data_IF_998088085618
#
_entry.id   IF_998088085618
#
_cell.length_a   1.000
_cell.length_b   1.000
_cell.length_c   1.000
_cell.angle_alpha   90.00
_cell.angle_beta   90.00
_cell.angle_gamma   90.00
#
_symmetry.space_group_name_H-M   'P 1'
#
loop_
_entity.id
_entity.type
_entity.pdbx_description
1 polymer ?
#
# COMPACT_ATOMS: atom_id res chain seq x y z
N UNK A 1 21.76 -17.79 1.30
CA UNK A 1 20.91 -18.97 0.64
C UNK A 1 20.10 -19.35 1.48
N UNK A 2 20.23 -19.72 3.13
CA UNK A 2 19.13 -19.72 3.97
C UNK A 2 18.65 -18.46 4.08
N UNK A 3 19.15 -17.41 4.27
CA UNK A 3 18.11 -16.02 4.08
C UNK A 3 16.90 -15.65 3.11
N UNK A 4 17.75 -16.11 1.24
CA UNK A 4 16.83 -15.69 0.42
C UNK A 4 15.93 -16.64 0.45
N UNK A 5 16.50 -17.83 0.81
CA UNK A 5 15.14 -19.20 1.13
C UNK A 5 14.43 -18.85 1.75
N UNK A 6 14.63 -18.29 2.91
CA UNK A 6 13.19 -17.93 3.88
C UNK A 6 12.55 -16.83 3.64
N UNK A 7 13.01 -15.75 2.50
CA UNK A 7 12.44 -14.69 2.19
C UNK A 7 11.62 -14.62 0.72
N UNK A 8 11.62 -16.00 0.13
CA UNK A 8 11.47 -16.42 -1.08
C UNK A 8 10.20 -17.15 -0.12
N UNK A 9 10.22 -17.96 0.30
CA UNK A 9 8.92 -18.89 1.39
C UNK A 9 7.78 -17.86 1.73
N UNK A 10 8.35 -16.86 2.66
CA UNK A 10 7.51 -15.71 2.66
C UNK A 10 6.79 -15.02 1.86
N UNK A 11 7.49 -14.92 0.66
CA UNK A 11 6.93 -13.85 -0.59
C UNK A 11 5.83 -14.69 -0.41
N UNK A 12 5.86 -16.03 -1.40
CA UNK A 12 5.28 -17.34 -1.42
C UNK A 12 3.87 -17.19 -0.78
N UNK A 13 4.52 -16.88 0.45
CA UNK A 13 2.94 -17.06 1.67
C UNK A 13 2.08 -16.30 1.48
N UNK A 14 2.78 -14.94 1.44
CA UNK A 14 2.13 -13.83 1.15
C UNK A 14 1.15 -13.78 0.22
N UNK A 15 1.95 -13.93 -1.07
CA UNK A 15 1.23 -14.03 -2.23
C UNK A 15 -0.03 -14.52 -2.24
N UNK A 16 0.61 -15.98 -1.72
CA UNK A 16 -1.11 -16.84 -2.47
C UNK A 16 -2.23 -16.00 -1.37
N UNK A 17 -1.74 -15.73 0.00
CA UNK A 17 -2.89 -15.41 0.89
C UNK A 17 -3.49 -14.28 0.18
N UNK A 18 -2.83 -12.64 -0.21
CA UNK A 18 -3.60 -12.14 -1.39
C UNK A 18 -4.07 -12.78 -2.07
N UNK A 19 -4.20 -13.26 -2.97
CA UNK A 19 -4.91 -14.06 -4.11
C UNK A 19 -6.30 -14.71 -3.53
N UNK A 20 -5.37 -15.84 -2.67
CA UNK A 20 -6.51 -16.79 -2.98
C UNK A 20 -7.45 -16.75 -1.08
N UNK A 21 -7.29 -15.22 -0.14
CA UNK A 21 -7.96 -15.52 1.11
C UNK A 21 -8.24 -14.00 0.62
N UNK A 22 -8.14 -13.08 -0.09
CA UNK A 22 -8.22 -11.14 -0.43
C UNK A 22 -8.42 -11.20 -1.67
N UNK A 23 -8.72 -12.12 -2.02
CA UNK A 23 -9.16 -11.92 -3.79
C UNK A 23 -8.27 -10.70 -4.84
N UNK A 24 -7.18 -10.46 -4.25
CA UNK A 24 -6.30 -9.74 -5.15
C UNK A 24 -5.91 -9.99 -5.91
N UNK A 25 -6.29 -9.19 -7.14
CA UNK A 25 -5.56 -9.75 -8.60
C UNK A 25 -3.92 -8.80 -8.87
N UNK A 26 -3.87 -9.22 -10.22
CA UNK A 26 -2.24 -8.68 -10.74
C UNK A 26 -1.13 -8.30 -9.41
N UNK A 27 -1.09 -9.40 -8.89
CA UNK A 27 -0.06 -9.32 -7.62
C UNK A 27 1.12 -9.87 -8.53
N UNK A 28 2.09 -9.11 -8.05
CA UNK A 28 3.55 -9.45 -8.55
C UNK A 28 4.74 -9.19 -7.89
N UNK A 29 5.53 -10.21 -7.90
CA UNK A 29 7.02 -9.43 -7.36
C UNK A 29 7.78 -8.34 -7.78
N UNK A 30 8.52 -7.80 -6.80
CA UNK A 30 9.16 -6.79 -7.37
C UNK A 30 10.42 -7.01 -6.58
N UNK A 31 11.45 -6.50 -7.23
CA UNK A 31 12.90 -7.01 -6.68
C UNK A 31 13.45 -6.06 -7.42
N UNK A 32 14.52 -4.74 -7.07
CA UNK A 32 15.27 -4.20 -7.86
C UNK A 32 16.96 -4.14 -7.14
N UNK A 33 17.69 -3.86 -7.37
CA UNK A 33 19.24 -3.83 -7.24
C UNK A 33 19.44 -2.62 -5.30
N UNK A 34 18.26 -1.76 -5.10
CA UNK A 34 18.32 -0.95 -4.10
C UNK A 34 17.52 -1.19 -3.49
N UNK A 35 16.97 -2.43 -3.44
CA UNK A 35 16.22 -2.81 -2.44
C UNK A 35 16.25 -4.17 -1.06
N UNK A 36 16.15 -3.65 0.09
CA UNK A 36 16.78 -4.59 0.56
C UNK A 36 16.37 -6.17 0.67
N UNK A 37 15.11 -6.39 0.91
CA UNK A 37 14.42 -7.15 0.19
C UNK A 37 13.07 -7.18 -0.66
N UNK A 38 13.01 -8.25 -0.71
CA UNK A 38 11.63 -8.49 -2.46
C UNK A 38 10.65 -7.88 -1.45
N UNK A 39 9.84 -7.14 -2.29
CA UNK A 39 8.23 -6.55 -2.29
C UNK A 39 7.08 -7.40 -3.50
N UNK A 40 5.92 -7.25 -2.49
CA UNK A 40 4.63 -7.41 -3.68
C UNK A 40 4.31 -6.38 -4.14
N UNK A 41 3.40 -6.07 -4.74
CA UNK A 41 2.52 -5.47 -5.29
C UNK A 41 1.52 -5.93 -5.86
N UNK A 42 0.21 -5.60 -5.52
CA UNK A 42 -1.43 -5.88 -6.33
C UNK A 42 -2.11 -4.64 -6.32
N UNK A 43 -3.88 -5.15 -7.58
CA UNK A 43 -4.76 -4.69 -6.83
C UNK A 43 -5.51 -5.14 -5.85
N UNK A 44 -6.10 -4.88 -4.67
CA UNK A 44 -7.07 -5.17 -3.85
C UNK A 44 -8.43 -5.07 -4.33
N UNK A 45 -9.29 -5.90 -3.83
CA UNK A 45 -10.83 -5.76 -4.03
C UNK A 45 -11.61 -4.74 -4.11
N UNK A 46 -11.31 -3.93 -3.22
CA UNK A 46 -11.67 -2.75 -2.73
C UNK A 46 -10.54 -1.97 -2.20
N UNK A 47 -11.07 -0.91 -2.28
CA UNK A 47 -9.83 0.71 -2.00
C UNK A 47 -9.47 0.33 -0.20
N UNK A 48 -8.64 0.10 -0.25
CA UNK A 48 -7.94 -0.24 1.60
C UNK A 48 -7.48 0.87 2.68
N UNK A 49 -7.38 2.08 1.97
CA UNK A 49 -7.02 3.08 2.72
C UNK A 49 -7.73 4.40 2.14
N UNK A 50 -8.13 5.48 3.04
CA UNK A 50 -8.83 6.34 2.55
C UNK A 50 -7.98 7.58 3.50
N UNK A 51 -7.14 8.48 3.05
CA UNK A 51 -6.88 9.33 4.10
C UNK A 51 -7.34 10.07 4.87
N UNK A 52 -7.50 10.50 6.12
CA UNK A 52 -8.70 11.41 7.21
C UNK A 52 -8.47 12.62 6.22
N UNK A 53 -7.85 13.59 5.96
CA UNK A 53 -7.99 14.16 4.95
C UNK A 53 -8.58 14.22 3.94
N UNK A 54 -8.07 13.24 3.19
CA UNK A 54 -8.77 13.01 1.78
C UNK A 54 -10.46 12.48 1.95
N UNK A 55 -10.46 11.68 2.90
CA UNK A 55 -12.14 11.50 3.29
C UNK A 55 -12.89 12.62 3.96
N UNK A 56 -12.37 13.98 4.32
CA UNK A 56 -12.87 15.33 4.37
C UNK A 56 -13.02 15.92 3.10
N UNK A 57 -12.54 16.26 2.49
CA UNK A 57 -12.39 16.38 0.96
C UNK A 57 -13.17 15.65 0.01
N UNK A 58 -13.36 14.67 0.37
CA UNK A 58 -14.49 13.41 -0.64
C UNK A 58 -16.06 13.95 -0.05
N UNK A 59 -16.40 13.68 1.26
CA UNK A 59 -17.62 14.75 2.00
C UNK A 59 -18.02 15.75 1.50
N UNK A 60 -17.17 16.50 1.50
CA UNK A 60 -17.58 17.83 0.60
C UNK A 60 -17.35 18.02 -0.51
N UNK A 61 -17.26 17.50 -1.08
CA UNK A 61 -17.60 17.68 -2.63
C UNK A 61 -18.49 16.63 -2.98
N UNK A 62 -18.60 15.59 -2.44
CA UNK A 62 -19.93 14.40 -2.34
C UNK A 62 -21.20 15.55 -2.05
N UNK A 63 -21.17 16.34 -0.84
CA UNK A 63 -21.77 17.66 -0.77
C UNK A 63 -22.79 18.41 -1.70
N UNK A 64 -21.57 18.52 -2.49
CA UNK A 64 -21.58 19.28 -3.33
C UNK A 64 -21.75 19.31 -4.72
N UNK A 65 -21.61 18.21 -4.93
CA UNK A 65 -21.87 17.74 -6.46
C UNK A 65 -23.25 16.76 -5.97
N UNK A 66 -23.51 16.27 -4.76
CA UNK A 66 -24.87 15.73 -4.75
C UNK A 66 -25.00 14.46 -5.54
N UNK A 67 -23.39 13.73 -5.75
CA UNK A 67 -23.69 12.63 -5.94
C UNK A 67 -22.20 11.88 -4.97
N UNK A 68 -22.58 10.59 -5.42
CA UNK A 68 -21.10 9.91 -4.80
C UNK A 68 -19.88 9.23 -5.52
N UNK A 69 -18.65 10.00 -4.38
CA UNK A 69 -17.84 9.51 -5.65
C UNK A 69 -16.77 8.32 -5.16
N UNK A 70 -16.83 7.75 -6.50
CA UNK A 70 -15.90 6.37 -6.55
C UNK A 70 -15.08 6.13 -6.23
N UNK A 71 -14.72 5.16 -5.27
CA UNK A 71 -13.54 4.59 -4.23
C UNK A 71 -13.04 3.51 -5.11
N UNK A 72 -12.01 3.80 -6.04
CA UNK A 72 -11.92 2.66 -6.80
C UNK A 72 -10.57 2.42 -5.99
N UNK A 73 -10.08 0.73 -6.50
CA UNK A 73 -9.27 0.52 -5.42
C UNK A 73 -7.51 0.74 -6.58
N UNK A 74 -6.95 1.00 -5.73
CA UNK A 74 -5.47 1.21 -5.75
C UNK A 74 -4.29 0.33 -5.55
N UNK A 75 -3.40 -0.14 -6.73
CA UNK A 75 -2.22 -1.04 -6.19
C UNK A 75 -1.38 -0.45 -5.37
N UNK A 76 -1.31 -1.47 -4.41
CA UNK A 76 -0.81 -1.27 -3.45
C UNK A 76 0.71 -2.07 -3.24
N UNK A 77 1.61 -1.34 -2.36
CA UNK A 77 2.47 -2.18 -1.93
C UNK A 77 2.47 -3.41 -0.92
N UNK A 78 3.10 -4.15 -0.86
CA UNK A 78 3.12 -4.86 0.13
C UNK A 78 4.59 -5.51 0.56
N UNK A 79 4.66 -5.48 1.70
CA UNK A 79 6.63 -5.85 2.27
C UNK A 79 5.70 -7.31 3.06
N UNK A 80 5.96 -8.27 2.89
CA UNK A 80 6.36 -9.67 3.53
C UNK A 80 7.08 -9.58 4.26
N UNK A 81 6.57 -10.21 5.76
CA UNK A 81 7.75 -10.25 6.65
C UNK A 81 7.62 -11.27 7.96
N UNK A 82 8.25 -12.32 8.69
CA UNK A 82 8.03 -12.74 9.53
C UNK A 82 7.54 -11.93 11.03
N UNK A 83 6.53 -12.76 12.01
CA UNK A 83 6.86 -11.97 13.18
C UNK A 83 8.31 -12.05 14.01
N UNK A 84 9.10 -13.59 13.63
CA UNK A 84 10.06 -13.45 14.62
C UNK A 84 11.24 -12.67 13.95
N UNK A 85 11.23 -12.15 12.92
CA UNK A 85 12.11 -10.97 12.27
C UNK A 85 12.66 -10.02 13.24
N UNK A 86 13.63 -9.41 13.65
CA UNK A 86 14.16 -8.09 14.49
C UNK A 86 14.33 -7.07 12.96
N UNK A 87 13.19 -6.04 12.98
CA UNK A 87 13.00 -5.03 12.01
C UNK A 87 13.52 -3.73 13.33
N UNK A 88 14.51 -2.96 12.74
CA UNK A 88 14.86 -1.61 13.12
C UNK A 88 14.29 -0.34 12.36
N UNK A 89 13.92 1.00 13.26
CA UNK A 89 13.06 1.92 12.08
C UNK A 89 14.43 1.89 10.55
N UNK A 90 15.38 1.99 11.02
CA UNK A 90 16.86 2.11 9.90
C UNK A 90 16.38 0.88 8.51
N UNK A 91 15.92 0.05 8.97
CA UNK A 91 15.47 -1.26 8.01
C UNK A 91 13.96 -0.48 7.14
N UNK A 92 13.08 -0.10 8.02
CA UNK A 92 11.74 0.35 7.09
C UNK A 92 12.49 1.89 6.36
N UNK A 93 12.86 2.38 6.84
CA UNK A 93 13.46 3.66 6.04
C UNK A 93 13.82 3.01 4.79
N UNK A 94 14.68 2.36 4.72
CA UNK A 94 15.53 2.00 3.65
C UNK A 94 14.49 1.45 2.43
N UNK A 95 13.63 0.45 3.04
CA UNK A 95 12.63 0.19 1.88
C UNK A 95 11.77 1.29 1.34
N UNK A 96 11.61 2.37 2.42
CA UNK A 96 10.50 3.16 1.61
C UNK A 96 11.34 4.18 0.85
N UNK A 97 12.57 4.36 0.64
CA UNK A 97 13.65 5.68 0.19
C UNK A 97 13.69 4.73 -0.92
N UNK A 98 13.70 2.83 -1.06
CA UNK A 98 13.86 2.56 -2.62
C UNK A 98 12.75 2.36 -3.71
N UNK A 99 11.51 2.80 -2.86
CA UNK A 99 10.14 2.63 -3.29
C UNK A 99 9.68 3.99 -3.86
N UNK A 100 8.92 4.35 -4.73
CA UNK A 100 7.99 5.23 -5.23
C UNK A 100 6.99 5.16 -4.57
N UNK A 101 6.00 5.75 -4.65
CA UNK A 101 4.49 6.48 -3.84
C UNK A 101 3.39 4.95 -4.55
N UNK A 102 3.68 5.38 -5.57
CA UNK A 102 2.73 3.94 -6.16
C UNK A 102 3.61 3.00 -6.95
N UNK A 103 3.04 1.82 -6.79
CA UNK A 103 3.58 0.38 -7.87
C UNK A 103 4.22 0.68 -9.11
N UNK A 104 4.66 0.19 -10.03
CA UNK A 104 5.14 0.46 -11.33
C UNK A 104 3.52 0.37 -12.24
N UNK A 105 2.87 -0.74 -11.67
CA UNK A 105 1.08 -1.25 -12.27
C UNK A 105 0.12 -0.03 -12.13
N UNK A 106 -0.01 0.48 -11.25
CA UNK A 106 -0.60 1.32 -10.70
C UNK A 106 -0.66 2.95 -11.34
N UNK A 107 0.89 3.48 -11.75
CA UNK A 107 1.22 4.82 -12.33
C UNK A 107 0.35 5.28 -13.70
N UNK A 108 -0.24 3.97 -14.14
CA UNK A 108 -1.77 4.31 -15.10
C UNK A 108 -2.46 5.36 -14.90
N UNK A 109 -3.25 4.66 -13.03
CA UNK A 109 -4.39 5.34 -13.11
C UNK A 109 -4.78 6.49 -12.57
N UNK A 110 -3.17 7.59 -13.12
CA UNK A 110 -3.23 8.80 -11.55
C UNK A 110 -2.79 9.41 -12.67
N UNK A 111 -2.88 10.14 -13.66
CA UNK A 111 -2.51 11.11 -14.53
C UNK A 111 -3.86 12.22 -13.85
N UNK A 112 -4.07 12.47 -13.33
CA UNK A 112 -5.09 13.66 -12.49
C UNK A 112 -4.45 15.24 -12.57
N UNK A 113 -5.09 16.31 -13.62
CA UNK A 113 -4.38 17.80 -13.33
C UNK A 113 -5.04 18.11 -12.32
N UNK A 114 -4.30 18.54 -11.28
CA UNK A 114 -4.48 19.61 -10.43
C UNK A 114 -5.20 20.98 -10.50
N UNK A 115 -6.29 20.86 -11.30
CA UNK A 115 -6.89 22.39 -11.72
C UNK A 115 -8.00 22.99 -11.14
N UNK A 116 -8.83 22.23 -10.60
CA UNK A 116 -10.33 22.05 -10.42
C UNK A 116 -10.13 21.87 -8.31
N UNK A 117 -10.54 22.73 -8.13
CA UNK A 117 -10.89 23.03 -6.60
C UNK A 117 -11.70 22.04 -6.10
N UNK A 118 -13.27 21.01 -6.67
CA UNK A 118 -13.72 20.32 -6.64
C UNK A 118 -12.91 19.27 -6.48
N UNK A 119 -11.87 19.22 -7.06
CA UNK A 119 -10.68 17.99 -7.14
C UNK A 119 -9.87 17.96 -5.90
N UNK A 120 -9.83 18.45 -4.74
CA UNK A 120 -8.63 18.23 -3.69
C UNK A 120 -8.37 16.95 -3.32
N UNK A 121 -9.58 16.46 -3.40
CA UNK A 121 -9.42 15.15 -2.81
C UNK A 121 -8.20 14.04 -3.18
N UNK A 122 -8.56 14.10 -4.97
CA UNK A 122 -7.32 13.93 -5.89
C UNK A 122 -5.87 14.02 -5.64
N UNK A 123 -5.80 14.89 -4.59
CA UNK A 123 -3.94 14.83 -4.07
C UNK A 123 -3.30 13.74 -3.44
N UNK A 124 -4.79 13.05 -2.78
CA UNK A 124 -4.09 11.87 -1.91
C UNK A 124 -4.21 10.81 -2.77
N UNK A 125 -4.34 10.91 -3.63
CA UNK A 125 -4.07 9.81 -5.14
C UNK A 125 -3.10 9.90 -6.18
N UNK A 126 -2.32 9.43 -6.59
CA UNK A 126 -1.41 8.94 -8.10
C UNK A 126 -0.17 9.14 -6.63
N UNK A 127 0.89 9.63 -7.84
CA UNK A 127 2.11 9.81 -7.74
C UNK A 127 2.90 10.42 -6.31
N UNK A 128 1.56 11.94 -5.96
CA UNK A 128 2.20 13.01 -5.13
C UNK A 128 1.32 12.06 -3.77
N UNK A 129 0.66 11.31 -3.85
CA UNK A 129 0.51 10.71 -2.64
C UNK A 129 1.74 10.31 -1.76
N UNK A 130 1.19 10.52 0.07
CA UNK A 130 2.20 9.68 0.75
C UNK A 130 2.85 8.13 0.41
N UNK A 131 3.87 8.34 0.40
CA UNK A 131 4.55 6.99 0.53
C UNK A 131 3.74 6.08 1.67
N UNK A 132 3.39 4.81 1.04
CA UNK A 132 2.88 3.53 2.61
C UNK A 132 3.33 2.27 2.19
N UNK A 133 2.81 1.37 2.65
CA UNK A 133 3.21 0.11 2.55
C UNK A 133 2.57 -1.10 3.49
N UNK A 134 1.73 -1.99 2.80
CA UNK A 134 1.24 -2.79 3.65
C UNK A 134 2.19 -4.02 4.01
N UNK A 135 2.09 -4.01 5.77
CA UNK A 135 2.97 -5.38 6.19
C UNK A 135 2.45 -5.94 6.10
N UNK A 136 2.81 -7.37 5.67
CA UNK A 136 2.21 -8.59 5.76
C UNK A 136 2.86 -9.88 6.50
N UNK A 137 2.57 -9.82 8.08
CA UNK A 137 3.04 -10.47 9.01
C UNK A 137 2.58 -11.91 8.81
N UNK A 138 4.06 -12.69 8.61
CA UNK A 138 3.03 -14.21 9.03
C UNK A 138 3.61 -14.39 10.22
N UNK A 139 3.01 -15.17 10.85
CA UNK A 139 3.00 -16.26 11.82
C UNK A 139 3.48 -17.59 11.81
N UNK A 140 4.16 -18.07 13.00
CA UNK A 140 4.16 -20.16 13.29
C UNK A 140 2.98 -20.26 12.90
N UNK A 141 1.61 -19.84 13.39
CA UNK A 141 0.48 -20.87 13.26
C UNK A 141 -0.08 -20.52 11.74
N UNK A 142 0.74 -19.99 10.69
CA UNK A 142 0.25 -19.35 9.08
C UNK A 142 -0.67 -18.46 9.45
N UNK A 143 -0.72 -18.12 10.38
CA UNK A 143 -2.13 -16.26 10.52
C UNK A 143 -0.84 -15.40 9.36
N UNK A 144 -1.89 -14.66 8.99
CA UNK A 144 -0.79 -13.67 8.10
C UNK A 144 -2.14 -12.31 8.93
N UNK A 145 -1.42 -11.01 9.14
CA UNK A 145 -1.88 -10.42 9.20
C UNK A 145 -1.04 -8.70 8.36
N UNK A 146 -2.29 -7.95 8.50
CA UNK A 146 -1.74 -6.88 8.02
C UNK A 146 -2.15 -5.33 8.80
N UNK A 147 -0.85 -4.50 8.41
CA UNK A 147 -1.17 -3.28 8.91
C UNK A 147 -0.47 -1.99 7.93
N UNK A 148 -1.32 -1.06 7.83
CA UNK A 148 -0.20 0.52 7.27
C UNK A 148 0.89 0.16 7.72
N UNK A 149 2.13 1.22 7.18
CA UNK A 149 3.01 1.77 7.51
C UNK A 149 3.39 3.13 6.20
N UNK A 150 3.35 4.17 7.16
CA UNK A 150 3.46 5.61 6.18
C UNK A 150 4.88 5.91 6.53
N UNK A 151 5.42 6.45 5.21
CA UNK A 151 6.02 7.07 5.94
C UNK A 151 5.78 8.43 6.03
N UNK A 152 6.19 9.12 7.27
CA UNK A 152 6.30 10.13 8.10
C UNK A 152 4.97 10.05 9.06
N UNK A 153 4.43 11.30 9.77
CA UNK A 153 3.60 11.38 10.40
C UNK A 153 2.46 11.43 9.99
N UNK A 154 1.13 10.55 9.92
CA UNK A 154 -0.12 10.79 9.48
C UNK A 154 -0.85 11.17 10.93
N UNK A 155 -1.74 12.15 10.88
CA UNK A 155 -2.92 12.86 11.96
C UNK A 155 -3.48 11.51 12.24
N UNK A 156 -3.75 11.08 13.43
CA UNK A 156 -4.95 9.94 13.72
C UNK A 156 -6.44 11.04 13.52
N UNK A 157 -7.61 9.92 13.34
CA UNK A 157 -8.59 10.25 12.65
C UNK A 157 -9.00 10.50 14.21
N UNK A 158 -9.27 11.95 14.81
CA UNK A 158 -10.48 12.28 15.68
C UNK A 158 -11.73 11.99 15.23
N UNK A 159 -12.17 11.34 15.94
CA UNK A 159 -13.93 10.69 15.97
C UNK A 159 -14.85 12.04 16.68
#
# INVERSE_FOLDING_TARGET
MASDQHLASLTKIVLNNLENQHDWTRVREHTQPNLPRQLLYGLPPKRLYVHPDEQIEIIKAEKELKESIPQEPEVEWVLPLHLSEKWSPKQFAAVLDAIEAIPPSGADQGSFEAGDTGSRWKLWRGPKRGKRILLATVQDDSTVTYYWMHDGLVKPRQN
#
